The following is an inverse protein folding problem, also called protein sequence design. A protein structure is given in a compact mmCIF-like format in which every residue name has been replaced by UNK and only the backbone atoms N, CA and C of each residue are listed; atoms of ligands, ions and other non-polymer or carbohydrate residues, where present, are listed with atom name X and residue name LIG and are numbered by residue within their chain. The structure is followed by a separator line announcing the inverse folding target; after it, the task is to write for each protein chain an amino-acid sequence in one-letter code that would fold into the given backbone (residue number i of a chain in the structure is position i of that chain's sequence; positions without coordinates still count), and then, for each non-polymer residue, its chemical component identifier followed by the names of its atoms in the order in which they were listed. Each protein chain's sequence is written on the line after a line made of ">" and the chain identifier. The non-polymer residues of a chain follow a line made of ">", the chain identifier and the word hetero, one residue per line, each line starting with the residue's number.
data_IF_990074594038
#
_entry.id   IF_990074594038
#
_cell.length_a   1.000
_cell.length_b   1.000
_cell.length_c   1.000
_cell.angle_alpha   90.00
_cell.angle_beta   90.00
_cell.angle_gamma   90.00
#
_symmetry.space_group_name_H-M   'P 1'
#
loop_
_entity.id
_entity.type
_entity.pdbx_description
1 polymer ?
#
# COMPACT_ATOMS: atom_id res chain seq x y z
N UNK A 1 42.74 41.08 -19.18
CA UNK A 1 42.28 41.18 -17.80
C UNK A 1 42.07 40.71 -16.93
N UNK A 2 41.84 39.91 -16.16
CA UNK A 2 41.33 39.16 -14.80
C UNK A 2 41.06 40.20 -13.87
N UNK A 3 39.52 40.41 -13.17
CA UNK A 3 39.42 40.54 -11.81
C UNK A 3 38.12 40.08 -11.71
N UNK A 4 37.36 39.89 -10.78
CA UNK A 4 37.47 39.21 -9.51
C UNK A 4 36.29 38.86 -8.87
N UNK A 5 36.28 37.79 -8.12
CA UNK A 5 35.61 37.50 -7.51
C UNK A 5 35.23 37.94 -5.91
N UNK A 6 33.99 38.48 -5.23
CA UNK A 6 34.37 38.08 -3.84
C UNK A 6 34.15 36.79 -3.23
N UNK A 7 34.84 36.40 -2.09
CA UNK A 7 35.32 35.02 -1.48
C UNK A 7 34.44 35.64 0.06
N UNK A 8 33.71 34.33 0.77
CA UNK A 8 33.46 34.42 2.02
C UNK A 8 31.45 34.68 2.49
N UNK A 9 30.77 33.33 3.24
CA UNK A 9 31.32 32.69 3.92
C UNK A 9 31.30 31.44 4.46
N UNK A 10 31.92 30.49 4.94
CA UNK A 10 31.53 29.15 5.39
C UNK A 10 30.74 29.42 6.70
N UNK A 11 29.59 28.83 6.71
CA UNK A 11 29.20 28.26 8.22
C UNK A 11 27.95 26.51 7.86
N UNK A 12 29.15 26.07 8.35
CA UNK A 12 28.98 24.23 8.30
C UNK A 12 28.76 24.27 9.66
N UNK A 13 27.59 24.35 10.43
CA UNK A 13 27.57 23.56 11.92
C UNK A 13 25.78 23.37 11.89
N UNK A 14 25.65 21.59 11.79
CA UNK A 14 24.85 20.97 12.71
C UNK A 14 23.20 21.68 13.13
N UNK A 15 22.46 20.90 12.66
CA UNK A 15 21.16 20.95 13.37
C UNK A 15 20.86 19.28 12.95
N UNK A 16 21.40 18.17 13.62
CA UNK A 16 20.93 17.23 13.74
C UNK A 16 19.38 17.32 14.73
N UNK A 17 18.95 16.58 13.92
CA UNK A 17 17.12 16.46 14.47
C UNK A 17 16.49 15.10 13.84
N UNK A 18 16.78 14.26 14.53
CA UNK A 18 16.32 12.85 14.99
C UNK A 18 15.32 12.40 13.69
N UNK A 19 16.57 10.76 12.85
CA UNK A 19 15.40 9.78 12.89
C UNK A 19 14.67 9.49 13.84
N UNK A 20 12.89 9.43 13.62
CA UNK A 20 12.27 8.70 14.44
C UNK A 20 11.68 8.02 13.58
N UNK A 21 11.65 6.76 13.14
CA UNK A 21 11.16 5.47 12.55
C UNK A 21 11.33 4.06 13.72
N UNK A 22 11.07 4.83 14.78
CA UNK A 22 10.94 3.73 15.59
C UNK A 22 10.05 3.72 16.22
N UNK A 23 9.03 3.15 16.09
CA UNK A 23 7.22 3.17 16.81
C UNK A 23 6.96 2.33 16.40
N UNK A 24 7.59 0.90 16.26
CA UNK A 24 6.56 -0.29 16.50
C UNK A 24 7.21 -1.56 16.70
N UNK A 25 7.83 -1.61 17.99
CA UNK A 25 7.79 -2.87 18.84
C UNK A 25 9.09 -3.76 18.72
N UNK A 26 9.78 -3.86 19.35
CA UNK A 26 10.73 -5.09 20.06
C UNK A 26 10.01 -6.60 19.52
N UNK A 27 11.12 -6.95 18.92
CA UNK A 27 11.46 -8.92 19.56
C UNK A 27 12.69 -8.50 19.85
N UNK A 28 12.24 -8.74 21.10
CA UNK A 28 13.64 -9.38 21.92
C UNK A 28 14.33 -10.66 21.77
N UNK A 29 14.89 -11.03 21.14
CA UNK A 29 16.31 -11.63 20.94
C UNK A 29 17.94 -10.82 21.21
N UNK A 30 18.47 -11.40 22.36
CA UNK A 30 19.04 -12.78 23.07
C UNK A 30 19.24 -11.82 24.70
N UNK A 31 19.73 -13.31 25.88
CA UNK A 31 20.91 -14.14 25.97
C UNK A 31 21.05 -14.77 27.28
N UNK A 32 21.62 -15.48 27.47
CA UNK A 32 21.82 -16.00 29.19
C UNK A 32 21.31 -17.43 29.26
N UNK A 33 21.54 -18.67 29.24
CA UNK A 33 22.03 -19.09 30.38
C UNK A 33 23.45 -20.57 29.75
N UNK A 34 24.51 -20.29 29.81
CA UNK A 34 25.48 -21.08 29.74
C UNK A 34 25.49 -22.20 30.87
N UNK A 35 25.50 -23.62 30.85
CA UNK A 35 26.05 -24.22 31.68
C UNK A 35 26.72 -25.31 31.27
N UNK A 36 28.05 -25.49 31.68
CA UNK A 36 29.14 -26.49 31.06
C UNK A 36 29.15 -28.22 31.73
N UNK A 37 29.97 -28.89 30.91
CA UNK A 37 30.40 -29.59 31.38
C UNK A 37 29.72 -30.86 31.72
N UNK A 38 29.98 -32.09 30.95
CA UNK A 38 30.99 -33.60 31.28
C UNK A 38 30.67 -34.32 30.23
N UNK A 39 31.99 -34.54 29.72
CA UNK A 39 32.53 -35.81 29.09
C UNK A 39 31.73 -37.20 29.24
N UNK A 40 30.93 -37.96 28.47
CA UNK A 40 31.37 -39.52 28.90
C UNK A 40 31.11 -40.18 27.23
N UNK A 41 31.79 -41.04 27.10
CA UNK A 41 31.89 -42.16 25.60
C UNK A 41 31.53 -43.41 26.27
N UNK A 42 30.63 -43.36 25.47
CA UNK A 42 29.18 -44.78 25.50
C UNK A 42 28.75 -45.18 24.13
N UNK A 43 29.75 -45.77 23.35
CA UNK A 43 29.18 -46.69 21.78
C UNK A 43 27.67 -48.13 22.28
N UNK A 44 27.29 -47.90 22.10
CA UNK A 44 25.96 -48.72 21.66
C UNK A 44 25.49 -48.96 20.46
N UNK A 45 25.77 -49.71 19.45
CA UNK A 45 24.73 -50.22 18.11
C UNK A 45 23.50 -50.88 18.41
N UNK A 46 22.27 -50.41 17.60
CA UNK A 46 21.52 -50.88 17.50
C UNK A 46 20.64 -50.71 16.24
N UNK A 47 20.53 -51.36 15.42
CA UNK A 47 19.65 -52.62 14.69
C UNK A 47 19.35 -51.21 13.53
N UNK A 48 19.39 -51.44 12.45
CA UNK A 48 19.22 -51.14 10.79
C UNK A 48 17.48 -51.93 11.18
N UNK A 49 16.43 -51.10 10.12
CA UNK A 49 14.94 -51.19 9.78
C UNK A 49 14.81 -50.20 8.85
N UNK A 50 15.05 -50.93 7.69
CA UNK A 50 14.39 -49.79 6.66
C UNK A 50 13.24 -49.41 6.44
N UNK A 51 13.15 -48.30 6.47
CA UNK A 51 11.73 -47.31 6.53
C UNK A 51 11.60 -47.01 4.11
N UNK A 52 11.14 -48.02 4.17
CA UNK A 52 10.51 -47.87 2.51
C UNK A 52 9.77 -46.54 1.79
N UNK A 53 10.65 -45.91 1.56
CA UNK A 53 10.44 -44.61 0.65
C UNK A 53 9.43 -45.42 -0.55
N UNK A 54 8.01 -45.04 -0.12
CA UNK A 54 6.98 -44.86 -1.45
C UNK A 54 7.31 -43.92 -1.89
N UNK A 55 8.29 -43.87 -3.10
CA UNK A 55 8.64 -42.99 -3.79
C UNK A 55 7.04 -42.97 -4.96
N UNK A 56 6.06 -42.24 -4.94
CA UNK A 56 4.88 -42.14 -5.44
C UNK A 56 5.53 -41.69 -6.37
N UNK A 57 5.87 -42.38 -8.19
CA UNK A 57 5.90 -41.41 -9.32
C UNK A 57 5.04 -40.64 -9.39
N UNK A 58 5.32 -38.83 -9.28
CA UNK A 58 4.39 -38.07 -9.90
C UNK A 58 5.07 -38.03 -11.16
N UNK A 59 3.78 -38.23 -12.13
CA UNK A 59 3.45 -37.88 -13.45
C UNK A 59 4.54 -36.78 -13.64
N UNK A 60 5.45 -36.39 -14.04
CA UNK A 60 5.79 -35.03 -14.82
C UNK A 60 5.22 -35.41 -16.32
N UNK A 61 5.41 -34.16 -16.95
CA UNK A 61 4.26 -34.23 -18.47
C UNK A 61 2.68 -33.89 -18.39
N UNK A 62 2.42 -33.22 -19.14
CA UNK A 62 1.17 -33.07 -19.76
C UNK A 62 0.04 -32.98 -19.66
N UNK A 63 -0.65 -31.55 -19.14
CA UNK A 63 -1.85 -31.59 -19.49
C UNK A 63 -2.68 -31.90 -20.94
N UNK A 64 -2.60 -32.80 -21.46
CA UNK A 64 -3.84 -33.15 -22.71
C UNK A 64 -4.23 -34.45 -22.72
N UNK A 65 -4.96 -35.45 -22.90
CA UNK A 65 -5.55 -36.23 -23.61
C UNK A 65 -5.68 -36.37 -25.17
N UNK A 66 -5.37 -37.28 -25.84
CA UNK A 66 -5.21 -37.38 -27.07
C UNK A 66 -6.77 -37.12 -28.03
N UNK A 67 -6.60 -36.24 -28.60
CA UNK A 67 -7.87 -35.27 -29.09
C UNK A 67 -8.56 -36.30 -30.28
N UNK A 68 -9.54 -36.92 -30.05
CA UNK A 68 -10.43 -37.21 -31.24
C UNK A 68 -11.25 -35.72 -31.84
N UNK A 69 -10.93 -35.95 -32.87
CA UNK A 69 -11.71 -34.80 -33.83
C UNK A 69 -13.31 -34.58 -33.41
N UNK A 70 -13.68 -33.44 -33.58
CA UNK A 70 -14.57 -32.44 -33.95
C UNK A 70 -14.67 -31.28 -33.35
N UNK A 71 -15.44 -30.51 -34.05
CA UNK A 71 -15.05 -28.92 -33.73
C UNK A 71 -16.21 -28.89 -32.62
N UNK A 72 -14.26 -27.35 -31.65
CA UNK A 72 -15.53 -27.08 -30.88
C UNK A 72 -14.79 -26.01 -30.24
N UNK A 73 -16.08 -24.53 -30.31
CA UNK A 73 -15.73 -23.36 -29.74
C UNK A 73 -14.88 -22.85 -28.77
N UNK A 74 -13.46 -21.52 -28.40
CA UNK A 74 -12.85 -21.67 -27.60
C UNK A 74 -13.73 -21.51 -26.51
N UNK A 75 -13.17 -22.87 -25.49
CA UNK A 75 -13.75 -22.71 -24.26
C UNK A 75 -12.72 -22.14 -23.24
N UNK A 76 -11.85 -20.90 -23.47
CA UNK A 76 -10.74 -20.04 -22.63
C UNK A 76 -11.36 -20.24 -21.20
N UNK A 77 -10.97 -21.31 -20.53
CA UNK A 77 -11.09 -21.17 -19.15
C UNK A 77 -12.26 -20.41 -18.12
N UNK A 78 -13.45 -21.18 -18.15
CA UNK A 78 -14.63 -21.35 -17.09
C UNK A 78 -14.37 -22.13 -16.28
N UNK A 79 -13.16 -23.00 -16.41
CA UNK A 79 -12.89 -23.76 -15.36
C UNK A 79 -12.17 -23.36 -13.99
N UNK A 80 -13.07 -22.58 -13.49
CA UNK A 80 -12.86 -22.24 -12.25
C UNK A 80 -14.24 -22.25 -11.46
N UNK A 81 -15.48 -23.12 -12.00
CA UNK A 81 -17.00 -22.81 -11.52
C UNK A 81 -17.19 -24.19 -12.43
N UNK A 82 -16.80 -25.09 -11.72
CA UNK A 82 -17.48 -26.32 -12.39
C UNK A 82 -17.28 -27.13 -10.85
N UNK A 83 -18.23 -27.34 -9.61
CA UNK A 83 -18.39 -28.42 -8.84
C UNK A 83 -19.21 -29.90 -9.37
N UNK A 84 -18.39 -30.54 -9.72
CA UNK A 84 -19.11 -32.19 -10.01
C UNK A 84 -18.71 -32.26 -8.69
N UNK A 85 -19.64 -31.93 -8.14
CA UNK A 85 -19.71 -33.11 -6.56
C UNK A 85 -20.81 -32.37 -5.66
N UNK A 86 -22.27 -33.29 -5.91
CA UNK A 86 -23.32 -32.75 -5.21
C UNK A 86 -23.53 -31.61 -3.65
N UNK A 87 -24.07 -30.61 -4.24
CA UNK A 87 -24.16 -29.40 -3.19
C UNK A 87 -23.01 -28.69 -2.94
N UNK A 88 -23.01 -27.37 -4.07
CA UNK A 88 -21.96 -26.26 -3.50
C UNK A 88 -21.18 -25.41 -4.36
N UNK A 89 -21.64 -24.63 -4.95
CA UNK A 89 -21.33 -23.69 -5.69
C UNK A 89 -20.10 -23.47 -5.17
N UNK A 90 -18.84 -22.75 -5.68
CA UNK A 90 -17.72 -22.04 -4.31
C UNK A 90 -18.08 -21.10 -4.22
N UNK A 91 -18.29 -20.55 -2.96
CA UNK A 91 -18.60 -19.15 -2.67
C UNK A 91 -17.27 -18.50 -3.24
N UNK A 92 -18.21 -17.28 -3.81
CA UNK A 92 -16.45 -16.58 -4.35
C UNK A 92 -16.45 -15.69 -3.12
N UNK A 93 -14.84 -15.50 -4.33
CA UNK A 93 -13.74 -14.69 -2.66
C UNK A 93 -13.45 -13.53 -2.56
N UNK A 94 -14.38 -13.21 -1.27
CA UNK A 94 -14.15 -11.90 -0.55
C UNK A 94 -13.70 -11.58 0.67
N UNK A 95 -12.69 -10.68 0.21
CA UNK A 95 -11.61 -9.91 1.25
C UNK A 95 -12.34 -9.78 2.69
N UNK A 96 -11.99 -9.73 3.42
CA UNK A 96 -12.01 -9.54 4.37
C UNK A 96 -12.47 -7.57 4.68
N UNK A 97 -13.55 -6.82 5.17
CA UNK A 97 -13.92 -5.66 5.31
C UNK A 97 -11.78 -5.00 5.95
N UNK A 98 -11.71 -3.29 5.48
CA UNK A 98 -10.67 -3.11 5.95
C UNK A 98 -9.38 -3.52 4.62
N UNK A 99 -9.00 -4.71 4.50
CA UNK A 99 -8.32 -5.25 3.38
C UNK A 99 -7.75 -4.86 1.96
N UNK A 100 -8.86 -4.55 1.37
CA UNK A 100 -9.10 -3.54 0.37
C UNK A 100 -8.50 -2.62 0.23
N UNK A 101 -9.17 -1.82 1.59
CA UNK A 101 -8.92 -0.38 1.84
C UNK A 101 -7.19 -0.14 2.20
N UNK A 102 -6.56 -1.44 3.28
CA UNK A 102 -4.95 -0.96 3.58
C UNK A 102 -4.36 -1.04 2.15
N UNK A 103 -5.15 -2.16 1.20
CA UNK A 103 -4.70 -1.81 0.50
C UNK A 103 -4.10 -1.06 -1.24
N UNK A 104 -5.23 -0.10 -0.99
CA UNK A 104 -5.83 1.13 -1.69
C UNK A 104 -4.55 2.34 -0.95
N UNK A 105 -4.57 2.41 0.24
CA UNK A 105 -3.94 3.53 0.38
C UNK A 105 -2.38 3.18 -0.08
N UNK A 106 -1.92 1.90 0.58
CA UNK A 106 -0.66 1.64 0.10
C UNK A 106 -0.15 2.01 -1.52
N UNK A 107 -1.11 1.38 -2.34
CA UNK A 107 -0.95 2.07 -3.60
C UNK A 107 -0.80 3.81 -4.03
N UNK A 108 -1.82 3.94 -3.39
CA UNK A 108 -1.94 5.68 -3.51
C UNK A 108 -0.78 6.24 -3.17
N UNK A 109 -0.15 5.96 -1.67
CA UNK A 109 0.73 6.30 -0.81
C UNK A 109 2.09 6.10 -1.88
N UNK A 110 2.50 4.83 -2.66
CA UNK A 110 3.65 5.11 -3.69
C UNK A 110 3.27 5.88 -4.89
N UNK A 111 2.11 5.93 -5.18
CA UNK A 111 2.11 6.82 -6.83
C UNK A 111 1.62 8.25 -6.75
N UNK A 112 1.95 9.02 -7.44
CA UNK A 112 1.65 10.47 -7.09
C UNK A 112 0.53 10.57 -8.99
N UNK A 113 -0.37 9.71 -8.63
CA UNK A 113 -1.82 9.90 -10.04
C UNK A 113 -2.45 11.18 -9.22
N UNK A 114 -2.55 12.14 -10.22
CA UNK A 114 -4.12 12.93 -9.76
C UNK A 114 -5.00 11.64 -9.12
N UNK A 115 -5.49 12.22 -8.58
CA UNK A 115 -7.48 10.94 -8.42
C UNK A 115 -8.72 11.62 -8.95
N UNK A 116 -8.58 12.97 -9.13
CA UNK A 116 -9.85 13.59 -9.73
C UNK A 116 -9.85 13.92 -11.06
N UNK A 117 -10.99 13.73 -11.54
CA UNK A 117 -10.45 13.78 -12.85
C UNK A 117 -11.12 14.92 -13.49
N UNK A 118 -10.23 15.04 -14.64
CA UNK A 118 -9.65 16.15 -14.96
C UNK A 118 -10.61 17.40 -15.66
N UNK A 119 -11.49 16.45 -16.36
CA UNK A 119 -12.54 16.91 -16.25
C UNK A 119 -13.82 17.88 -16.25
N UNK A 120 -14.20 17.03 -15.03
CA UNK A 120 -15.19 17.80 -13.97
C UNK A 120 -14.26 18.60 -13.43
N UNK A 121 -12.93 18.64 -12.97
CA UNK A 121 -12.35 19.33 -11.93
C UNK A 121 -12.41 21.02 -12.78
N UNK A 122 -12.11 20.72 -14.41
CA UNK A 122 -12.14 21.73 -15.19
C UNK A 122 -13.12 22.72 -15.34
N UNK A 123 -14.20 22.19 -15.11
CA UNK A 123 -15.52 22.52 -15.40
C UNK A 123 -15.97 23.40 -13.96
N UNK A 124 -15.87 22.32 -12.73
CA UNK A 124 -15.99 23.50 -11.56
C UNK A 124 -14.92 24.93 -11.62
N UNK A 125 -13.16 24.98 -12.08
CA UNK A 125 -12.64 25.87 -11.68
C UNK A 125 -13.38 26.70 -12.39
N UNK A 126 -13.60 26.64 -14.03
CA UNK A 126 -14.40 27.81 -14.69
C UNK A 126 -15.82 27.98 -14.30
N UNK A 127 -16.56 27.57 -13.62
CA UNK A 127 -18.33 27.75 -12.57
C UNK A 127 -17.15 28.52 -11.91
N UNK A 128 -16.56 27.97 -10.68
CA UNK A 128 -16.00 29.46 -9.70
C UNK A 128 -15.40 31.00 -10.58
N UNK A 129 -14.63 30.46 -11.78
CA UNK A 129 -14.11 31.56 -12.07
C UNK A 129 -15.18 32.89 -12.64
N UNK A 130 -16.19 32.14 -13.48
CA UNK A 130 -17.43 33.22 -13.89
C UNK A 130 -17.66 33.88 -12.89
N UNK A 131 -18.24 33.95 -11.44
CA UNK A 131 -18.56 34.25 -10.66
C UNK A 131 -17.94 35.12 -10.34
N UNK A 132 -16.44 35.47 -10.22
CA UNK A 132 -15.43 36.74 -10.07
C UNK A 132 -15.57 37.66 -11.95
N UNK A 133 -15.22 36.76 -12.94
CA UNK A 133 -15.30 37.63 -14.30
C UNK A 133 -15.58 36.76 -15.24
N UNK A 134 -16.23 37.69 -16.63
CA UNK A 134 -17.19 36.69 -17.44
C UNK A 134 -15.54 36.84 -18.17
N UNK A 135 -16.00 35.77 -19.16
CA UNK A 135 -14.76 35.17 -20.25
C UNK A 135 -13.24 35.24 -20.27
N UNK A 136 -13.08 34.58 -18.89
CA UNK A 136 -11.80 34.20 -18.79
C UNK A 136 -11.51 33.00 -19.54
N UNK A 137 -10.09 33.07 -20.01
CA UNK A 137 -9.25 31.81 -20.45
C UNK A 137 -7.68 31.27 -20.09
N UNK A 138 -8.15 29.92 -19.72
CA UNK A 138 -7.30 29.31 -18.91
C UNK A 138 -6.43 28.72 -19.77
N UNK A 139 -5.03 29.02 -19.20
CA UNK A 139 -3.95 27.86 -19.92
C UNK A 139 -4.11 26.67 -18.95
N UNK A 140 -3.87 25.12 -20.01
CA UNK A 140 -4.10 23.94 -19.75
C UNK A 140 -3.06 23.31 -18.34
N UNK A 141 -1.70 24.07 -18.18
CA UNK A 141 -0.88 24.31 -17.30
C UNK A 141 -1.80 24.86 -16.30
N UNK A 142 -1.94 25.69 -16.15
CA UNK A 142 -2.98 26.87 -15.03
C UNK A 142 -3.97 26.24 -14.10
N UNK A 143 -4.97 24.99 -14.93
CA UNK A 143 -5.97 24.17 -14.12
C UNK A 143 -5.03 22.68 -13.86
N UNK A 144 -4.29 22.65 -14.49
CA UNK A 144 -3.26 21.68 -14.05
C UNK A 144 -2.73 21.74 -12.86
N UNK A 145 -2.35 22.97 -12.40
CA UNK A 145 -1.55 23.49 -11.28
C UNK A 145 -2.70 23.44 -10.06
N UNK A 146 -3.54 24.16 -10.57
CA UNK A 146 -4.75 23.87 -9.68
C UNK A 146 -5.33 22.85 -8.79
N UNK A 147 -5.30 21.97 -10.13
CA UNK A 147 -5.51 20.73 -9.55
C UNK A 147 -4.42 19.80 -8.62
N UNK A 148 -3.18 19.95 -8.82
CA UNK A 148 -2.62 19.56 -8.16
C UNK A 148 -2.27 20.25 -6.61
N UNK A 149 -2.42 21.24 -6.61
CA UNK A 149 -2.69 22.42 -5.31
C UNK A 149 -3.61 21.69 -4.65
N UNK A 150 -4.99 21.69 -5.19
CA UNK A 150 -6.05 21.36 -4.32
C UNK A 150 -5.90 19.94 -3.57
N UNK A 151 -5.57 18.91 -4.89
CA UNK A 151 -5.35 17.11 -4.13
C UNK A 151 -4.55 17.53 -2.76
N UNK A 152 -3.31 18.01 -3.67
CA UNK A 152 -2.22 17.95 -2.28
C UNK A 152 -2.53 18.57 -0.47
N UNK A 153 -3.83 19.88 -0.68
CA UNK A 153 -3.97 20.09 0.17
C UNK A 153 -4.71 19.51 0.99
N UNK A 154 -6.02 18.42 -0.09
CA UNK A 154 -6.77 17.57 0.57
C UNK A 154 -6.72 16.61 1.01
N UNK A 155 -5.19 16.09 0.88
CA UNK A 155 -4.35 15.36 1.61
C UNK A 155 -3.92 15.25 2.35
N UNK A 156 -3.16 16.76 3.01
CA UNK A 156 -3.00 16.98 4.36
C UNK A 156 -3.61 16.99 5.13
N UNK A 157 -5.32 17.48 4.59
CA UNK A 157 -6.31 17.97 5.78
C UNK A 157 -6.72 16.42 5.95
N UNK A 158 -7.00 15.34 5.24
CA UNK A 158 -7.14 14.19 5.49
C UNK A 158 -6.28 13.52 6.27
N UNK A 159 -4.69 14.19 6.32
CA UNK A 159 -4.05 13.42 7.71
C UNK A 159 -4.27 13.69 8.98
N UNK A 160 -4.73 14.98 8.83
CA UNK A 160 -4.97 15.35 10.16
C UNK A 160 -5.93 15.21 10.72
N UNK A 161 -7.41 15.24 9.92
CA UNK A 161 -8.32 14.66 10.31
C UNK A 161 -8.05 12.76 10.79
N UNK A 162 -7.64 12.24 10.01
CA UNK A 162 -7.38 10.88 10.47
C UNK A 162 -6.49 10.88 11.91
N UNK A 163 -5.64 11.70 12.21
CA UNK A 163 -4.73 11.96 13.95
C UNK A 163 -6.13 12.29 14.71
N UNK A 164 -6.85 13.65 14.39
CA UNK A 164 -8.00 13.61 15.32
C UNK A 164 -8.83 12.73 15.33
N UNK A 165 -9.32 11.44 14.74
CA UNK A 165 -10.50 10.33 14.62
C UNK A 165 -9.26 9.39 15.50
N UNK A 166 -8.33 9.29 15.28
CA UNK A 166 -7.70 8.23 16.35
C UNK A 166 -7.18 8.55 17.45
N UNK A 167 -6.59 10.28 17.76
CA UNK A 167 -7.24 10.59 19.02
C UNK A 167 -8.50 10.42 19.83
N UNK A 168 -9.60 10.42 19.18
CA UNK A 168 -11.11 10.21 19.75
C UNK A 168 -11.17 8.42 19.58
N UNK A 169 -10.46 7.69 19.79
CA UNK A 169 -10.33 5.86 19.85
C UNK A 169 -10.78 5.29 18.26
N UNK A 170 -11.21 6.37 17.50
CA UNK A 170 -11.85 5.77 16.18
C UNK A 170 -11.40 5.05 15.08
N UNK A 171 -11.72 5.01 13.89
CA UNK A 171 -11.13 4.04 12.83
C UNK A 171 -11.66 5.17 11.69
N UNK A 172 -12.85 5.91 11.92
CA UNK A 172 -13.58 6.53 10.56
C UNK A 172 -13.57 7.99 11.08
N UNK A 173 -13.65 8.44 9.81
CA UNK A 173 -13.43 9.90 9.74
C UNK A 173 -15.01 10.63 10.09
N UNK A 174 -14.76 11.57 10.55
CA UNK A 174 -16.21 11.98 10.64
C UNK A 174 -16.27 13.86 10.39
N UNK A 175 -17.22 14.38 10.22
CA UNK A 175 -17.35 15.61 10.09
C UNK A 175 -16.60 16.82 11.26
N UNK A 176 -16.66 15.89 12.15
CA UNK A 176 -16.58 16.40 13.56
C UNK A 176 -14.84 16.95 13.30
N UNK A 177 -14.45 15.94 12.79
CA UNK A 177 -12.73 15.78 13.09
C UNK A 177 -12.06 16.77 11.55
N UNK A 178 -12.89 17.02 10.69
CA UNK A 178 -12.56 17.69 9.56
C UNK A 178 -12.91 19.01 9.99
N UNK A 179 -14.05 19.55 11.40
CA UNK A 179 -14.02 20.63 11.56
C UNK A 179 -13.12 21.13 12.40
N UNK A 180 -12.44 19.88 13.74
CA UNK A 180 -11.23 20.14 14.19
C UNK A 180 -10.38 20.98 13.52
N UNK A 181 -10.05 19.54 12.40
CA UNK A 181 -8.47 20.13 12.11
C UNK A 181 -8.48 21.11 11.28
N UNK A 182 -9.42 21.53 10.59
CA UNK A 182 -9.58 23.05 10.23
C UNK A 182 -9.42 24.23 11.51
N UNK A 183 -10.03 24.14 12.50
CA UNK A 183 -10.00 25.29 13.41
C UNK A 183 -8.73 25.34 14.15
N UNK A 184 -8.01 23.64 14.26
CA UNK A 184 -6.62 23.53 14.75
C UNK A 184 -5.44 24.57 13.66
N UNK A 185 -5.93 24.23 12.05
CA UNK A 185 -4.91 25.19 11.27
C UNK A 185 -5.38 26.59 11.31
N UNK A 186 -6.31 27.19 11.53
CA UNK A 186 -6.70 28.72 11.42
C UNK A 186 -7.34 28.74 10.08
N UNK A 187 -7.66 27.68 9.53
CA UNK A 187 -8.44 28.01 8.34
C UNK A 187 -10.24 28.67 8.50
N UNK A 188 -10.85 28.78 9.67
CA UNK A 188 -12.21 28.81 10.04
C UNK A 188 -11.94 29.92 10.66
N UNK A 189 -12.27 31.36 10.00
CA UNK A 189 -12.40 32.50 10.10
C UNK A 189 -14.23 32.73 10.56
#
# INVERSE_FOLDING_TARGET
>A
MSSQKPNRVNCARDLTVCSDSEIWGSGVVDEETRYEITSDSGRVAKSQSLARTKQTARKSTGGKAPRKQLATKQARKSAKSAPTTTGGVKKPHRFRPGTVALREIRRYQKSTELLIRKLPFQRLVREIAQDFKTDLRFQSSAVMALQEASEAYLVSLFEDTNLAAIHAKRVTIQPKDLALARRLRGERT
#
